data_IF_373284602478
#
_entry.id   IF_373284602478
#
_cell.length_a   1.000
_cell.length_b   1.000
_cell.length_c   1.000
_cell.angle_alpha   90.00
_cell.angle_beta   90.00
_cell.angle_gamma   90.00
#
_symmetry.space_group_name_H-M   'P 1'
#
loop_
_entity.id
_entity.type
_entity.pdbx_description
1 polymer ?
#
# COMPACT_ATOMS: atom_id res chain seq x y z
N UNK A 1 -16.06 16.50 -11.08
CA UNK A 1 -15.77 16.80 -9.72
C UNK A 1 -13.36 16.30 -10.16
N UNK A 2 -12.90 17.48 -9.32
CA UNK A 2 -11.55 17.10 -9.38
C UNK A 2 -11.40 15.78 -8.14
N UNK A 3 -10.25 14.78 -8.59
CA UNK A 3 -10.36 13.52 -7.84
C UNK A 3 -9.92 13.80 -6.43
N UNK A 4 -9.41 14.55 -6.13
CA UNK A 4 -8.83 14.83 -4.87
C UNK A 4 -9.94 15.18 -4.00
N UNK A 5 -10.92 16.39 -4.41
CA UNK A 5 -11.83 16.18 -3.79
C UNK A 5 -12.70 14.89 -3.60
N UNK A 6 -12.88 14.10 -4.23
CA UNK A 6 -13.66 13.06 -4.43
C UNK A 6 -13.19 11.78 -2.99
N UNK A 7 -11.79 12.00 -3.54
CA UNK A 7 -10.89 11.11 -2.51
C UNK A 7 -11.09 12.00 -1.20
N UNK A 8 -10.55 12.96 -0.64
CA UNK A 8 -11.01 13.72 0.48
C UNK A 8 -12.29 13.16 1.08
N UNK A 9 -13.28 13.27 0.30
CA UNK A 9 -14.58 13.38 0.67
C UNK A 9 -14.68 11.94 1.09
N UNK A 10 -14.32 10.93 0.49
CA UNK A 10 -14.58 9.41 0.60
C UNK A 10 -13.50 8.95 1.95
N UNK A 11 -12.75 9.50 2.09
CA UNK A 11 -11.98 9.32 3.15
C UNK A 11 -12.53 9.81 4.72
N UNK A 12 -13.18 11.33 4.48
CA UNK A 12 -13.57 12.03 5.52
C UNK A 12 -14.83 10.67 6.05
N UNK A 13 -15.53 10.33 5.35
CA UNK A 13 -16.70 9.41 5.20
C UNK A 13 -16.65 8.05 5.71
N UNK A 14 -15.86 7.45 5.46
CA UNK A 14 -14.58 6.32 6.07
C UNK A 14 -14.15 6.33 7.67
N UNK A 15 -13.68 7.64 7.72
CA UNK A 15 -13.07 7.69 8.82
C UNK A 15 -14.39 8.15 10.27
N UNK A 16 -15.88 8.85 9.38
CA UNK A 16 -16.93 8.98 10.06
C UNK A 16 -17.94 7.88 10.41
N UNK A 17 -17.83 7.12 9.67
CA UNK A 17 -18.59 6.11 10.11
C UNK A 17 -18.31 4.85 9.66
N UNK A 18 -16.53 4.41 10.11
CA UNK A 18 -16.14 2.87 10.01
C UNK A 18 -15.92 3.32 11.50
N UNK A 19 -16.15 3.04 12.45
CA UNK A 19 -15.58 2.87 14.13
C UNK A 19 -14.31 2.22 13.75
N UNK A 20 -12.99 2.63 14.24
CA UNK A 20 -11.63 2.51 15.11
C UNK A 20 -10.82 2.61 13.78
N UNK A 21 -11.65 2.71 12.26
CA UNK A 21 -10.72 3.00 11.59
C UNK A 21 -9.72 4.16 11.06
N UNK A 22 -9.47 4.41 12.00
CA UNK A 22 -8.22 5.43 12.04
C UNK A 22 -7.03 5.32 12.77
N UNK A 23 -7.73 4.21 13.51
CA UNK A 23 -6.63 2.97 14.35
C UNK A 23 -6.21 1.85 14.18
N UNK A 24 -6.53 1.27 12.39
CA UNK A 24 -6.54 0.20 11.99
C UNK A 24 -7.17 -0.85 12.95
N UNK A 25 -8.07 -0.82 13.48
CA UNK A 25 -8.81 -1.94 13.86
C UNK A 25 -10.22 -1.24 14.33
N UNK A 26 -11.19 -2.12 14.09
CA UNK A 26 -12.76 -2.15 13.55
C UNK A 26 -13.13 -2.79 14.56
N UNK A 27 -14.08 -1.96 15.81
CA UNK A 27 -14.50 -2.53 17.03
C UNK A 27 -16.07 -2.65 16.58
N UNK A 28 -16.55 -4.05 17.03
CA UNK A 28 -17.91 -4.01 17.15
C UNK A 28 -19.10 -2.90 16.14
N UNK A 29 -19.76 -3.84 16.00
CA UNK A 29 -20.91 -3.20 15.45
C UNK A 29 -21.17 -4.11 13.87
N UNK A 30 -22.07 -3.82 12.96
CA UNK A 30 -22.59 -4.65 11.67
C UNK A 30 -21.34 -4.66 10.78
N UNK A 31 -20.56 -6.18 11.05
CA UNK A 31 -19.49 -6.72 9.81
C UNK A 31 -19.86 -6.45 8.38
N UNK A 32 -21.11 -6.82 8.07
CA UNK A 32 -21.49 -6.69 6.98
C UNK A 32 -21.90 -5.41 6.36
N UNK A 33 -21.94 -4.63 7.19
CA UNK A 33 -22.56 -3.31 6.81
C UNK A 33 -21.09 -2.67 6.34
N UNK A 34 -19.93 -2.63 7.51
CA UNK A 34 -18.59 -2.30 7.60
C UNK A 34 -17.80 -2.85 5.80
N UNK A 35 -18.09 -4.07 5.90
CA UNK A 35 -17.67 -4.98 4.35
C UNK A 35 -18.43 -4.14 3.33
N UNK A 36 -19.43 -4.35 3.00
CA UNK A 36 -20.43 -2.95 2.50
C UNK A 36 -19.58 -1.70 1.97
N UNK A 37 -19.73 -0.94 3.05
CA UNK A 37 -19.03 0.36 3.03
C UNK A 37 -17.52 0.61 2.47
N UNK A 38 -16.88 0.16 2.98
CA UNK A 38 -15.17 -0.56 2.17
C UNK A 38 -15.64 -0.81 0.80
N UNK A 39 -16.01 -1.93 0.42
CA UNK A 39 -15.97 -1.99 -0.92
C UNK A 39 -16.85 -1.31 -1.42
N UNK A 40 -17.47 -0.56 -1.54
CA UNK A 40 -18.38 0.78 -1.96
C UNK A 40 -17.18 2.10 -1.68
N UNK A 41 -16.45 1.90 -0.96
CA UNK A 41 -15.39 3.34 -0.72
C UNK A 41 -14.33 2.58 -2.14
N UNK A 42 -13.85 1.66 -1.85
CA UNK A 42 -12.59 1.13 -3.15
C UNK A 42 -13.27 1.52 -4.08
N UNK A 43 -14.56 0.81 -4.68
CA UNK A 43 -14.74 1.15 -5.61
C UNK A 43 -15.38 3.14 -6.24
N UNK A 44 -15.78 3.78 -5.02
CA UNK A 44 -15.83 4.65 -5.66
C UNK A 44 -14.29 5.51 -5.78
N UNK A 45 -13.11 4.83 -5.44
CA UNK A 45 -11.69 5.50 -5.49
C UNK A 45 -11.59 6.39 -6.51
N UNK A 46 -11.51 7.02 -6.85
CA UNK A 46 -10.87 7.56 -7.89
C UNK A 46 -8.94 6.90 -8.60
N UNK A 47 -9.62 6.70 -10.24
CA UNK A 47 -7.94 6.00 -10.66
C UNK A 47 -6.70 6.74 -10.25
N UNK A 48 -7.02 8.02 -10.56
CA UNK A 48 -5.72 8.81 -10.24
C UNK A 48 -4.98 9.03 -8.96
N UNK A 49 -3.18 8.84 -8.72
CA UNK A 49 -2.39 8.84 -8.13
C UNK A 49 -2.88 9.77 -7.37
N UNK A 50 -2.49 9.59 -5.66
CA UNK A 50 -2.33 10.78 -4.82
C UNK A 50 -3.82 11.56 -4.24
N UNK A 51 -4.96 11.20 -5.36
CA UNK A 51 -6.27 11.81 -4.73
C UNK A 51 -6.70 11.31 -2.94
N UNK A 52 -5.92 10.76 -2.24
CA UNK A 52 -6.02 10.35 -0.90
C UNK A 52 -4.83 9.59 -0.42
N UNK A 53 -4.36 10.24 0.59
CA UNK A 53 -3.21 10.09 1.24
C UNK A 53 -2.94 8.63 1.63
N UNK A 54 -1.46 7.87 1.25
CA UNK A 54 -1.13 6.20 0.78
C UNK A 54 -1.21 5.69 2.53
N UNK A 55 -1.24 6.60 3.70
CA UNK A 55 -1.36 5.93 4.64
C UNK A 55 -2.99 5.57 4.64
N UNK A 56 -3.94 6.39 4.46
CA UNK A 56 -5.71 6.27 4.56
C UNK A 56 -5.61 4.93 3.25
N UNK A 57 -4.79 4.76 2.25
CA UNK A 57 -4.83 3.71 1.42
C UNK A 57 -4.62 2.47 2.12
N UNK A 58 -3.57 2.20 2.83
CA UNK A 58 -3.09 1.23 3.64
C UNK A 58 -4.13 1.10 4.95
N UNK A 59 -4.81 1.73 5.52
CA UNK A 59 -5.56 1.76 6.33
C UNK A 59 -7.13 0.86 5.67
N UNK A 60 -6.86 1.45 4.47
CA UNK A 60 -8.44 0.88 3.65
C UNK A 60 -8.28 -0.36 3.23
N UNK A 61 -7.25 -0.87 3.40
CA UNK A 61 -6.22 -2.12 2.66
C UNK A 61 -6.31 -2.83 4.12
N UNK A 62 -6.10 -2.78 5.11
CA UNK A 62 -5.78 -3.51 6.12
C UNK A 62 -7.27 -3.61 6.55
N UNK A 63 -8.65 -2.73 6.54
CA UNK A 63 -9.70 -2.94 6.61
C UNK A 63 -10.04 -4.06 5.81
N UNK A 64 -9.89 -3.65 4.46
CA UNK A 64 -10.72 -4.80 3.58
C UNK A 64 -10.13 -5.91 4.28
N UNK A 65 -8.75 -6.45 4.22
CA UNK A 65 -8.51 -7.65 4.47
C UNK A 65 -9.25 -8.02 5.90
N UNK A 66 -9.31 -7.69 7.09
CA UNK A 66 -9.86 -8.06 8.31
C UNK A 66 -11.22 -8.27 8.01
N UNK A 67 -12.05 -7.57 7.04
CA UNK A 67 -13.69 -7.50 6.73
C UNK A 67 -13.70 -8.52 5.78
N UNK A 68 -12.41 -9.23 5.47
CA UNK A 68 -13.09 -10.45 4.14
C UNK A 68 -13.59 -9.81 3.00
N UNK A 69 -13.40 -8.35 2.23
CA UNK A 69 -14.25 -8.16 1.37
C UNK A 69 -13.70 -8.72 -0.08
N UNK A 70 -14.42 -7.89 -0.95
CA UNK A 70 -14.00 -8.59 -2.34
C UNK A 70 -12.40 -8.73 -2.89
N UNK A 71 -11.85 -9.69 -3.09
CA UNK A 71 -10.59 -9.87 -3.74
C UNK A 71 -9.98 -8.84 -4.97
N UNK A 72 -11.20 -8.59 -5.90
CA UNK A 72 -10.87 -7.53 -6.87
C UNK A 72 -10.55 -6.41 -6.32
N UNK A 73 -11.42 -6.16 -5.46
CA UNK A 73 -11.47 -4.41 -4.83
C UNK A 73 -9.95 -4.89 -3.78
N UNK A 74 -9.98 -5.57 -3.11
CA UNK A 74 -8.65 -5.38 -2.48
C UNK A 74 -7.17 -5.38 -3.00
N UNK A 75 -7.09 -6.31 -4.31
CA UNK A 75 -6.39 -6.36 -5.40
C UNK A 75 -6.24 -4.49 -6.41
N UNK A 76 -6.67 -3.81 -6.31
CA UNK A 76 -6.82 -2.85 -7.09
C UNK A 76 -6.51 -1.46 -5.56
N UNK A 77 -7.01 -2.09 -5.09
CA UNK A 77 -6.16 -1.06 -3.76
C UNK A 77 -5.02 -1.04 -3.59
N UNK A 78 -4.06 -2.69 -3.63
CA UNK A 78 -3.18 -2.76 -2.98
C UNK A 78 -2.14 -2.36 -4.13
N UNK A 79 -2.96 -2.16 -5.53
CA UNK A 79 -1.93 -1.42 -6.98
C UNK A 79 -2.07 0.12 -6.54
N UNK A 80 -3.28 0.50 -5.65
CA UNK A 80 -3.21 1.97 -5.67
C UNK A 80 -2.01 2.57 -4.64
N UNK A 81 -1.88 1.53 -3.29
CA UNK A 81 -1.00 1.62 -2.46
C UNK A 81 0.48 1.69 -2.95
N UNK A 82 0.83 0.11 -4.04
CA UNK A 82 1.56 0.55 -4.95
C UNK A 82 2.41 1.57 -5.43
N UNK A 83 1.42 2.33 -6.34
CA UNK A 83 1.56 3.63 -6.99
C UNK A 83 2.47 4.37 -6.30
N UNK A 84 2.07 4.94 -5.01
CA UNK A 84 2.68 5.54 -3.98
C UNK A 84 3.35 5.26 -2.57
N UNK A 85 3.63 4.17 -2.40
CA UNK A 85 4.44 3.69 -1.50
C UNK A 85 5.84 4.54 -1.06
N UNK A 86 6.17 5.29 -1.65
CA UNK A 86 7.39 6.39 -1.58
C UNK A 86 6.57 7.07 -0.31
N UNK A 87 5.08 7.80 -0.79
CA UNK A 87 4.63 8.36 0.31
C UNK A 87 4.49 8.08 1.82
N UNK A 88 4.98 6.74 1.95
CA UNK A 88 4.37 6.15 3.00
C UNK A 88 5.12 6.25 4.34
N UNK A 89 4.70 5.98 5.59
CA UNK A 89 6.00 6.29 6.79
C UNK A 89 6.03 4.74 7.15
N UNK A 90 7.18 3.99 8.29
CA UNK A 90 7.14 2.64 8.47
C UNK A 90 6.20 2.57 9.56
N UNK A 91 5.50 3.76 10.16
CA UNK A 91 4.08 3.14 11.05
C UNK A 91 3.11 3.21 10.26
N UNK A 92 2.85 3.32 8.82
CA UNK A 92 1.88 2.85 7.89
C UNK A 92 1.87 1.81 7.78
N UNK A 93 3.20 0.85 7.69
CA UNK A 93 3.69 -0.71 7.42
C UNK A 93 3.67 -1.29 8.08
N UNK A 94 3.63 -0.97 9.61
CA UNK A 94 3.14 -2.18 10.75
C UNK A 94 1.57 -2.47 10.83
N UNK A 95 1.07 -3.25 9.61
CA UNK A 95 0.18 -3.92 9.87
C UNK A 95 -0.17 -4.96 10.51
N UNK A 96 -0.90 -4.80 11.42
CA UNK A 96 -0.88 -6.52 11.82
C UNK A 96 -1.66 -7.35 11.87
N UNK A 97 -1.43 -8.63 12.10
CA UNK A 97 -2.50 -10.12 11.77
C UNK A 97 -3.42 -9.93 12.36
N UNK A 98 -4.58 -10.58 12.39
CA UNK A 98 -5.87 -10.39 13.18
C UNK A 98 -5.75 -11.14 13.94
N UNK A 99 -6.32 -10.96 14.81
CA UNK A 99 -6.05 -12.10 16.31
C UNK A 99 -6.22 -13.29 16.25
N UNK A 100 -5.09 -13.80 16.40
CA UNK A 100 -4.67 -15.31 16.62
C UNK A 100 -3.65 -16.10 16.23
N UNK A 101 -2.74 -14.95 15.58
CA UNK A 101 -2.01 -15.24 14.48
C UNK A 101 -0.37 -15.20 15.74
N UNK A 102 0.98 -15.94 15.64
CA UNK A 102 2.03 -15.99 16.29
C UNK A 102 2.85 -14.69 16.23
N UNK A 103 2.72 -14.12 14.88
CA UNK A 103 3.43 -13.20 14.30
C UNK A 103 2.67 -11.67 14.63
N UNK A 104 3.41 -10.98 14.71
CA UNK A 104 2.88 -9.30 15.28
C UNK A 104 2.52 -8.58 13.74
N UNK A 105 3.24 -8.12 12.57
CA UNK A 105 3.22 -8.11 11.75
C UNK A 105 3.13 -8.44 10.26
N UNK A 106 2.11 -8.63 9.54
CA UNK A 106 1.83 -8.98 8.05
C UNK A 106 2.73 -8.32 7.15
N UNK A 107 4.38 -9.50 7.43
CA UNK A 107 5.37 -9.12 6.11
C UNK A 107 5.04 -9.57 4.99
N UNK A 108 3.58 -10.40 4.85
CA UNK A 108 3.44 -10.82 3.62
C UNK A 108 2.53 -9.50 2.79
N UNK A 109 1.43 -8.64 3.43
CA UNK A 109 0.98 -7.67 2.57
C UNK A 109 2.47 -6.59 1.95
N UNK A 110 3.44 -6.68 3.08
CA UNK A 110 4.14 -5.46 2.72
C UNK A 110 4.96 -5.95 1.36
N UNK A 111 5.48 -7.45 1.47
CA UNK A 111 5.76 -8.28 0.00
C UNK A 111 5.65 -7.73 -1.14
N UNK A 112 4.50 -8.21 -0.83
CA UNK A 112 3.11 -7.94 -1.99
C UNK A 112 3.39 -6.47 -2.47
N UNK A 113 3.23 -5.78 -1.53
CA UNK A 113 3.15 -4.14 -1.95
C UNK A 113 4.33 -3.35 -2.78
N UNK A 114 5.68 -4.22 -2.09
CA UNK A 114 6.76 -3.84 -2.93
C UNK A 114 7.00 -4.61 -4.49
N UNK A 115 7.03 -5.85 -4.52
CA UNK A 115 6.29 -6.43 -5.57
C UNK A 115 5.62 -6.18 -6.54
N UNK A 116 4.65 -5.52 -6.30
CA UNK A 116 3.83 -4.68 -7.19
C UNK A 116 4.52 -2.76 -7.54
N UNK A 117 4.62 -2.40 -6.24
CA UNK A 117 5.55 -1.41 -6.95
C UNK A 117 7.23 -1.43 -7.58
N UNK A 118 7.82 -2.64 -8.06
CA UNK A 118 8.51 -3.52 -8.79
C UNK A 118 7.82 -3.04 -10.08
N UNK A 119 7.14 -4.12 -9.79
CA UNK A 119 6.11 -4.34 -11.03
C UNK A 119 5.55 -3.57 -12.01
N UNK A 120 5.42 -2.46 -11.48
CA UNK A 120 4.70 -1.11 -12.15
C UNK A 120 5.93 -0.82 -13.06
N UNK A 121 7.04 -0.62 -12.22
CA UNK A 121 8.33 -0.02 -13.43
C UNK A 121 8.61 -0.51 -14.84
N UNK A 122 8.15 -1.69 -14.66
CA UNK A 122 8.61 -2.97 -15.99
C UNK A 122 7.64 -2.77 -17.21
N UNK A 123 6.04 -2.21 -16.74
CA UNK A 123 5.24 -2.11 -17.54
C UNK A 123 4.95 -0.76 -18.32
N UNK A 124 5.50 0.64 -17.41
CA UNK A 124 5.97 1.63 -17.96
C UNK A 124 7.05 1.86 -19.14
N UNK A 125 8.21 0.89 -18.77
CA UNK A 125 9.12 0.91 -19.34
C UNK A 125 8.99 0.07 -21.03
N UNK A 126 8.01 -0.50 -21.39
CA UNK A 126 7.77 -1.11 -22.82
C UNK A 126 6.76 -0.07 -23.40
N UNK A 127 6.06 0.68 -22.92
CA UNK A 127 4.96 1.80 -23.49
C UNK A 127 5.36 3.05 -23.95
N UNK A 128 7.10 2.92 -23.42
CA UNK A 128 7.84 4.61 -23.85
C UNK A 128 8.92 4.11 -24.82
N UNK A 129 9.55 2.79 -25.55
CA UNK A 129 10.84 3.13 -26.30
C UNK A 129 10.88 3.57 -27.32
N UNK A 130 9.91 4.54 -27.88
CA UNK A 130 9.91 4.81 -29.03
C UNK A 130 10.38 6.51 -29.37
N UNK A 131 10.22 7.37 -28.27
CA UNK A 131 10.66 8.91 -28.31
C UNK A 131 11.62 9.04 -26.74
N UNK A 132 13.07 8.99 -27.33
CA UNK A 132 13.85 9.26 -26.34
C UNK A 132 14.52 10.79 -25.75
N UNK A 133 13.59 11.42 -26.08
CA UNK A 133 13.61 12.77 -26.00
C UNK A 133 13.18 13.88 -24.99
N UNK A 134 11.75 13.28 -24.50
CA UNK A 134 11.11 13.95 -23.42
C UNK A 134 11.02 13.21 -21.96
N UNK A 135 12.07 13.03 -21.37
CA UNK A 135 12.07 11.97 -20.28
C UNK A 135 11.46 12.48 -19.02
N UNK A 136 10.48 14.05 -19.18
CA UNK A 136 10.10 14.84 -17.81
C UNK A 136 8.36 14.84 -17.57
N UNK A 137 8.22 14.38 -18.58
CA UNK A 137 6.68 14.83 -18.48
C UNK A 137 5.25 13.12 -18.21
N UNK A 138 6.17 11.76 -17.92
CA UNK A 138 5.20 11.00 -17.92
C UNK A 138 5.04 10.44 -16.42
N UNK A 139 3.75 10.25 -16.10
CA UNK A 139 3.50 9.78 -14.62
C UNK A 139 3.37 8.46 -14.55
N UNK A 140 4.37 8.15 -15.08
CA UNK A 140 4.45 6.35 -14.85
C UNK A 140 5.86 5.90 -14.36
N UNK A 141 6.62 6.61 -14.60
CA UNK A 141 7.93 6.63 -13.97
C UNK A 141 8.60 6.49 -12.55
N UNK A 142 8.45 5.48 -12.28
CA UNK A 142 9.00 5.43 -10.46
C UNK A 142 10.64 6.00 -10.20
N UNK A 143 10.58 7.26 -10.15
CA UNK A 143 11.99 8.00 -10.20
C UNK A 143 13.03 7.56 -8.82
N UNK A 144 14.19 6.87 -9.29
CA UNK A 144 15.35 6.81 -8.83
C UNK A 144 15.01 7.23 -7.03
N UNK A 145 14.43 8.73 -7.26
CA UNK A 145 14.36 9.00 -6.22
C UNK A 145 13.25 8.36 -5.31
N UNK A 146 12.24 7.84 -5.96
CA UNK A 146 10.99 7.24 -5.73
C UNK A 146 11.35 5.76 -4.86
N UNK A 147 12.40 4.69 -5.50
CA UNK A 147 12.77 3.78 -5.71
C UNK A 147 13.71 4.06 -3.98
N UNK A 148 14.93 4.94 -4.30
CA UNK A 148 15.58 5.19 -3.02
C UNK A 148 14.82 5.23 -1.51
N UNK A 149 12.91 6.53 -1.48
CA UNK A 149 12.61 6.42 -0.50
C UNK A 149 11.70 4.65 0.07
N UNK A 150 11.39 4.19 -1.14
CA UNK A 150 10.62 2.97 -0.71
C UNK A 150 11.45 2.08 -0.25
N UNK A 151 12.97 2.22 -0.60
CA UNK A 151 14.35 1.15 -0.05
C UNK A 151 14.26 1.55 1.61
N UNK A 152 14.50 2.96 1.88
CA UNK A 152 14.71 3.53 2.86
C UNK A 152 13.16 3.29 3.85
N UNK A 153 12.51 3.33 3.40
CA UNK A 153 11.06 2.96 4.12
C UNK A 153 10.98 0.95 4.49
N UNK A 154 11.54 0.34 2.98
CA UNK A 154 11.63 -1.28 3.81
C UNK A 154 12.59 -1.71 5.05
N UNK A 155 13.55 -0.70 4.77
CA UNK A 155 14.41 -0.84 5.49
C UNK A 155 14.38 -0.52 6.87
N UNK A 156 13.52 0.50 7.16
CA UNK A 156 12.75 0.96 8.43
C UNK A 156 11.94 -0.11 9.17
N UNK A 157 10.93 -0.91 8.23
CA UNK A 157 10.06 -1.67 8.29
C UNK A 157 11.02 -3.09 9.14
N UNK A 158 11.68 -3.73 8.29
CA UNK A 158 12.51 -4.75 8.49
C UNK A 158 13.15 -4.40 9.66
N UNK A 159 13.61 -3.20 9.90
CA UNK A 159 14.41 -3.13 11.83
C UNK A 159 12.94 -3.10 12.52
N UNK A 160 11.83 -2.95 12.76
CA UNK A 160 11.11 -2.71 13.33
C UNK A 160 10.13 -4.42 13.76
N UNK A 161 10.20 -5.00 12.52
CA UNK A 161 9.84 -6.29 12.04
C UNK A 161 10.39 -7.42 12.76
N UNK A 162 12.04 -7.12 12.60
CA UNK A 162 13.26 -7.86 13.23
C UNK A 162 13.06 -7.77 14.51
N UNK A 163 12.17 -6.82 15.94
CA UNK A 163 11.94 -7.16 16.95
C UNK A 163 10.78 -8.21 16.91
N UNK A 164 10.02 -8.91 15.96
CA UNK A 164 9.14 -9.67 16.24
C UNK A 164 9.96 -11.38 16.10
N UNK A 165 10.12 -12.23 17.29
CA UNK A 165 10.81 -13.40 17.19
C UNK A 165 10.15 -14.49 16.25
N UNK A 166 9.14 -14.20 16.11
CA UNK A 166 8.45 -14.69 15.12
C UNK A 166 8.07 -15.01 13.86
N UNK A 167 9.05 -13.71 13.41
CA UNK A 167 9.11 -13.24 12.28
C UNK A 167 10.10 -14.76 11.42
N UNK A 168 9.20 -15.30 10.51
CA UNK A 168 10.15 -16.15 9.08
C UNK A 168 11.39 -15.52 8.51
N UNK A 169 12.55 -15.91 9.19
CA UNK A 169 13.52 -15.17 8.42
C UNK A 169 13.74 -15.57 7.06
N UNK A 170 13.14 -16.42 6.17
CA UNK A 170 13.24 -16.27 4.70
C UNK A 170 12.41 -15.35 3.85
N UNK A 171 11.23 -14.68 5.00
CA UNK A 171 10.48 -13.90 4.23
C UNK A 171 11.12 -12.29 4.70
N UNK A 172 11.54 -12.48 5.63
CA UNK A 172 12.59 -11.16 5.91
C UNK A 172 13.69 -10.65 4.90
N UNK A 173 14.87 -12.26 4.50
CA UNK A 173 15.87 -12.04 3.44
C UNK A 173 14.81 -11.94 2.16
N UNK A 174 13.48 -12.15 1.47
CA UNK A 174 13.16 -12.02 0.27
C UNK A 174 12.62 -10.63 0.41
N UNK A 175 12.50 -10.07 0.76
CA UNK A 175 12.02 -8.65 1.12
C UNK A 175 13.66 -7.78 1.35
N UNK A 176 13.75 -7.76 1.52
CA UNK A 176 15.32 -7.68 1.66
C UNK A 176 16.12 -7.37 0.62
N UNK A 177 16.32 -8.79 0.08
CA UNK A 177 16.62 -9.11 -1.76
C UNK A 177 16.25 -8.11 -2.53
N UNK A 178 14.50 -7.67 -2.53
CA UNK A 178 13.90 -7.47 -3.51
C UNK A 178 14.20 -5.68 -3.64
N UNK A 179 14.56 -5.05 -2.68
CA UNK A 179 14.66 -3.62 -2.43
C UNK A 179 16.48 -3.73 -2.79
N UNK A 180 17.16 -4.26 -2.52
CA UNK A 180 18.76 -4.52 -2.49
C UNK A 180 18.94 -3.60 -4.37
N UNK A 181 18.16 -4.63 -4.77
CA UNK A 181 18.92 -3.60 -6.73
C UNK A 181 18.53 -2.65 -7.02
N UNK A 182 17.44 -1.42 -5.63
CA UNK A 182 17.15 -0.20 -5.91
C UNK A 182 18.62 0.89 -5.63
N UNK A 183 19.73 0.26 -5.04
CA UNK A 183 21.29 1.32 -4.82
C UNK A 183 22.03 0.90 -5.82
N UNK A 184 22.08 0.20 -6.95
CA UNK A 184 22.80 -0.20 -7.74
C UNK A 184 22.93 0.25 -9.14
N UNK A 185 22.28 1.82 -9.23
CA UNK A 185 21.65 2.39 -10.39
C UNK A 185 22.82 3.32 -10.91
N UNK A 186 23.86 3.60 -10.96
CA UNK A 186 24.74 4.93 -11.38
C UNK A 186 23.87 6.00 -11.71
#
# INVERSE_FOLDING_TARGET
MPADVIGESLKAYALRRIPGFSKGSIQGGDLLKYRFLVDTITWLLPAEKSCVPCSFLLKLLQASIMLECDERGRRELMQKVAQQLEEATVADLLIRYSTGETAVYNIDIVHNLVEQFVMQEHSAQIDCADDREFQEICPGFTSDVSKAKVARLVDGYLAEAARDPSLPLSRFLDLAEMVSGFQDQP
#
